data_IF_563690769488
#
_entry.id   IF_563690769488
#
_cell.length_a   1.000
_cell.length_b   1.000
_cell.length_c   1.000
_cell.angle_alpha   90.00
_cell.angle_beta   90.00
_cell.angle_gamma   90.00
#
_symmetry.space_group_name_H-M   'P 1'
#
loop_
_entity.id
_entity.type
_entity.pdbx_description
1 polymer ?
#
# COMPACT_ATOMS: atom_id res chain seq x y z
N UNK A 1 -36.18 1.83 -52.96
CA UNK A 1 -35.51 2.42 -52.01
C UNK A 1 -36.06 1.86 -50.54
N UNK A 2 -35.44 1.28 -49.57
CA UNK A 2 -35.38 0.84 -48.24
C UNK A 2 -33.74 0.55 -47.38
N UNK A 3 -33.42 1.77 -46.61
CA UNK A 3 -32.35 1.52 -46.10
C UNK A 3 -32.70 1.15 -44.50
N UNK A 4 -32.27 0.31 -43.97
CA UNK A 4 -33.02 -0.24 -42.67
C UNK A 4 -31.32 0.10 -41.77
N UNK A 5 -31.07 1.44 -40.76
CA UNK A 5 -30.36 1.65 -40.39
C UNK A 5 -30.20 1.16 -38.93
N UNK A 6 -29.35 0.50 -38.19
CA UNK A 6 -28.97 -0.35 -37.64
C UNK A 6 -27.93 0.52 -36.62
N UNK A 7 -28.96 1.18 -35.56
CA UNK A 7 -27.44 2.07 -34.70
C UNK A 7 -27.19 0.68 -33.41
N UNK A 8 -25.95 0.79 -33.15
CA UNK A 8 -25.40 -0.20 -32.44
C UNK A 8 -24.38 1.04 -31.67
N UNK A 9 -25.08 1.23 -30.00
CA UNK A 9 -25.26 1.97 -29.27
C UNK A 9 -24.16 1.19 -28.30
N UNK A 10 -22.50 1.51 -28.48
CA UNK A 10 -21.60 1.14 -27.33
C UNK A 10 -21.13 1.83 -26.39
N UNK A 11 -22.35 1.70 -25.44
CA UNK A 11 -21.89 2.35 -23.91
C UNK A 11 -20.54 2.02 -24.20
N UNK A 12 -19.49 2.67 -24.45
CA UNK A 12 -18.10 2.16 -23.42
C UNK A 12 -18.04 2.80 -21.73
N UNK A 13 -18.32 2.20 -20.60
CA UNK A 13 -18.02 2.86 -19.66
C UNK A 13 -16.40 2.45 -19.49
N UNK A 14 -15.85 3.85 -19.43
CA UNK A 14 -14.52 3.85 -18.85
C UNK A 14 -14.20 3.88 -17.73
N UNK A 15 -14.21 3.09 -17.40
CA UNK A 15 -13.86 2.78 -15.54
C UNK A 15 -12.50 3.47 -15.73
N UNK A 16 -11.81 4.77 -14.96
CA UNK A 16 -11.04 5.05 -14.44
C UNK A 16 -10.70 4.30 -13.22
N UNK A 17 -9.14 3.46 -13.00
CA UNK A 17 -9.30 3.18 -11.74
C UNK A 17 -8.16 3.74 -11.60
N UNK A 18 -8.48 5.10 -10.49
CA UNK A 18 -7.18 5.62 -9.28
C UNK A 18 -6.77 4.72 -8.86
N UNK A 19 -5.46 4.11 -8.80
CA UNK A 19 -4.51 4.01 -7.79
C UNK A 19 -4.23 4.32 -6.99
N UNK A 20 -4.82 4.45 -5.56
CA UNK A 20 -4.34 4.66 -4.33
C UNK A 20 -2.76 4.38 -4.22
N UNK A 21 -1.83 5.50 -3.51
CA UNK A 21 -0.84 4.75 -3.15
C UNK A 21 0.05 5.24 -1.49
N UNK A 22 0.59 4.81 -1.11
CA UNK A 22 1.43 4.59 0.03
C UNK A 22 2.47 5.14 -0.79
N UNK A 23 2.91 6.46 -0.08
CA UNK A 23 4.17 7.06 0.06
C UNK A 23 4.76 6.87 1.30
N UNK A 24 6.45 6.02 1.44
CA UNK A 24 7.34 6.31 3.00
C UNK A 24 8.16 7.18 2.93
N UNK A 25 8.90 8.08 3.36
CA UNK A 25 9.93 9.00 3.08
C UNK A 25 10.56 8.63 4.73
N UNK A 26 11.70 8.08 4.25
CA UNK A 26 12.79 8.12 5.62
C UNK A 26 13.68 9.57 5.97
N UNK A 27 13.06 10.46 6.40
CA UNK A 27 13.46 11.74 7.29
C UNK A 27 14.47 11.19 8.30
N UNK A 28 14.86 10.02 8.58
CA UNK A 28 15.56 9.61 10.20
C UNK A 28 16.81 9.80 9.25
N UNK A 29 18.05 9.72 10.22
CA UNK A 29 19.35 10.12 9.70
C UNK A 29 20.32 8.22 9.56
N UNK A 30 19.39 7.13 10.14
CA UNK A 30 19.56 6.03 9.72
C UNK A 30 18.62 4.73 8.86
N UNK A 31 19.18 4.40 8.22
CA UNK A 31 18.45 3.39 7.11
C UNK A 31 17.12 2.61 8.29
N UNK A 32 15.85 2.59 7.77
CA UNK A 32 15.11 1.54 7.84
C UNK A 32 13.97 0.64 7.33
N UNK A 33 13.81 -0.53 7.67
CA UNK A 33 13.08 -1.24 7.01
C UNK A 33 11.62 -1.73 6.75
N UNK A 34 11.27 -1.79 5.60
CA UNK A 34 10.33 -2.21 5.42
C UNK A 34 9.37 -3.28 4.78
N UNK A 35 8.48 -3.81 5.38
CA UNK A 35 7.84 -5.00 5.26
C UNK A 35 6.14 -4.84 5.11
N UNK A 36 5.55 -5.14 3.79
CA UNK A 36 4.63 -4.96 2.95
C UNK A 36 3.78 -6.24 3.27
N UNK A 37 2.40 -6.34 3.40
CA UNK A 37 1.28 -7.17 2.89
C UNK A 37 -0.05 -6.85 2.67
N UNK A 38 -0.50 -7.47 1.49
CA UNK A 38 -1.59 -6.84 0.74
C UNK A 38 -2.60 -8.21 0.98
N UNK A 39 -3.62 -7.96 0.37
CA UNK A 39 -5.10 -8.58 0.47
C UNK A 39 -4.98 -9.93 -0.08
N UNK A 40 -3.87 -10.39 -0.78
CA UNK A 40 -3.31 -11.56 -1.37
C UNK A 40 -2.74 -12.54 -0.56
N UNK A 41 -2.62 -11.68 1.02
CA UNK A 41 -1.51 -12.23 1.82
C UNK A 41 0.07 -12.44 1.40
N UNK A 42 0.98 -11.95 -0.40
CA UNK A 42 1.38 -11.60 -0.34
C UNK A 42 2.52 -10.78 0.25
N UNK A 43 3.96 -11.16 1.02
CA UNK A 43 4.48 -10.27 1.67
C UNK A 43 5.89 -9.92 0.74
N UNK A 44 5.44 -8.67 0.69
CA UNK A 44 7.27 -7.72 0.35
C UNK A 44 8.16 -7.24 0.89
N UNK A 45 9.39 -7.63 1.25
CA UNK A 45 10.69 -6.86 2.21
C UNK A 45 11.32 -8.24 3.39
N UNK A 46 12.24 -8.15 4.00
CA UNK A 46 12.52 -6.61 4.51
C UNK A 46 13.07 -5.82 3.36
N UNK A 47 12.91 -4.58 3.34
CA UNK A 47 13.20 -3.53 2.14
C UNK A 47 14.46 -2.66 2.85
N UNK A 48 14.89 -2.62 2.80
CA UNK A 48 15.87 -1.18 3.36
C UNK A 48 15.40 0.07 2.25
N UNK A 49 15.09 0.86 3.25
CA UNK A 49 15.00 2.52 3.12
C UNK A 49 16.05 3.38 3.32
N UNK A 50 16.79 3.46 2.44
CA UNK A 50 18.34 4.60 3.06
C UNK A 50 17.50 5.65 4.04
N UNK A 51 18.14 6.78 4.55
CA UNK A 51 17.92 8.03 4.66
C UNK A 51 17.57 8.51 3.71
N UNK A 52 16.95 9.52 3.79
CA UNK A 52 16.01 10.43 2.71
C UNK A 52 15.95 10.17 1.33
N UNK A 53 15.46 8.51 1.27
CA UNK A 53 14.76 7.69 -0.08
C UNK A 53 13.65 7.48 0.46
N UNK A 54 13.05 7.35 -0.95
CA UNK A 54 11.60 7.26 -0.93
C UNK A 54 10.95 5.72 -1.22
N UNK A 55 10.23 5.46 -0.55
CA UNK A 55 9.53 3.62 -1.03
C UNK A 55 8.04 4.07 -1.41
N UNK A 56 7.79 3.70 -2.33
CA UNK A 56 5.90 4.25 -3.06
C UNK A 56 5.94 2.58 -2.78
N UNK A 57 4.70 2.31 -2.85
CA UNK A 57 3.76 1.17 -3.26
C UNK A 57 2.09 1.32 -3.20
N UNK A 58 1.62 0.71 -4.37
CA UNK A 58 0.05 1.10 -4.62
C UNK A 58 -0.90 0.18 -3.26
N UNK A 59 -1.94 0.81 -3.01
CA UNK A 59 -2.78 -0.11 -2.23
C UNK A 59 -3.92 -0.66 -3.28
N UNK A 60 -3.56 -2.28 -2.82
CA UNK A 60 -4.62 -3.19 -3.67
C UNK A 60 -5.96 -3.45 -2.90
N UNK A 61 -7.48 -3.14 -3.29
CA UNK A 61 -8.55 -3.36 -1.94
C UNK A 61 -8.23 -3.52 -0.59
N UNK A 62 -8.88 -3.98 -0.02
CA UNK A 62 -8.80 -4.06 1.33
C UNK A 62 -7.61 -5.05 1.74
N UNK A 63 -7.12 -4.30 3.09
CA UNK A 63 -5.93 -5.27 4.27
C UNK A 63 -4.61 -5.06 3.93
N UNK A 64 -4.58 -3.63 3.15
CA UNK A 64 -2.98 -3.80 3.05
C UNK A 64 -1.90 -3.40 3.99
N UNK A 65 -1.07 -3.83 4.66
CA UNK A 65 -0.16 -3.91 6.14
C UNK A 65 1.07 -3.09 5.39
N UNK A 66 1.60 -2.25 6.12
CA UNK A 66 3.33 -1.79 5.74
C UNK A 66 3.78 -1.30 7.04
N UNK A 67 4.80 -2.18 7.68
CA UNK A 67 5.31 -2.13 8.68
C UNK A 67 7.55 -1.57 8.25
N UNK A 68 7.14 -0.86 9.56
CA UNK A 68 8.37 -0.10 9.62
C UNK A 68 9.73 -0.31 10.55
N UNK A 69 10.74 -0.78 10.71
CA UNK A 69 10.81 -1.28 11.78
C UNK A 69 12.91 -0.34 11.46
N UNK A 70 13.48 -0.33 13.04
CA UNK A 70 15.13 -0.55 12.89
C UNK A 70 16.04 -1.29 12.02
N UNK A 71 15.25 -2.92 12.25
CA UNK A 71 16.84 -3.99 12.04
C UNK A 71 15.48 -4.29 10.82
N UNK A 72 16.11 -5.97 10.07
CA UNK A 72 15.51 -6.63 8.99
C UNK A 72 14.59 -7.52 9.65
N UNK A 73 14.67 -7.90 11.18
CA UNK A 73 13.93 -8.96 11.64
C UNK A 73 12.72 -8.75 12.04
N UNK A 74 11.25 -8.40 10.74
CA UNK A 74 10.31 -7.74 11.13
C UNK A 74 8.95 -8.47 12.14
N UNK A 75 9.54 -10.00 11.84
CA UNK A 75 8.64 -11.02 12.42
C UNK A 75 9.21 -11.33 13.91
N UNK A 76 10.49 -10.97 13.66
CA UNK A 76 10.56 -11.11 15.93
C UNK A 76 9.71 -10.45 16.49
N UNK A 77 9.81 -11.38 17.69
CA UNK A 77 8.45 -10.80 18.90
C UNK A 77 9.89 -9.12 19.80
N UNK A 78 10.82 -9.74 19.63
CA UNK A 78 11.52 -7.95 20.44
C UNK A 78 11.96 -7.11 19.16
N UNK A 79 11.22 -7.23 18.09
CA UNK A 79 11.31 -5.66 16.79
C UNK A 79 10.17 -5.08 17.25
N UNK A 80 10.35 -4.15 17.70
CA UNK A 80 9.67 -2.60 17.63
C UNK A 80 9.25 -2.26 16.03
N UNK A 81 7.53 -2.05 15.85
CA UNK A 81 7.69 -2.27 14.33
C UNK A 81 6.25 -0.72 14.66
N UNK A 82 6.42 0.07 13.20
CA UNK A 82 5.65 0.57 13.80
C UNK A 82 4.84 0.52 12.02
N UNK A 83 2.98 0.68 11.58
CA UNK A 83 2.41 -0.41 11.01
C UNK A 83 1.35 0.67 10.57
N UNK A 84 1.10 0.89 9.26
CA UNK A 84 0.58 1.36 8.55
C UNK A 84 -0.42 1.03 7.82
N UNK A 85 -1.71 0.38 8.29
CA UNK A 85 -2.70 -0.45 7.89
C UNK A 85 -3.58 0.37 6.70
N UNK A 86 -4.15 -0.15 5.70
CA UNK A 86 -4.95 0.85 4.44
C UNK A 86 -5.71 -0.29 3.46
N UNK A 87 -6.96 0.00 3.61
CA UNK A 87 -8.16 -0.08 2.90
C UNK A 87 -8.85 0.50 1.51
N UNK A 88 -9.05 0.19 0.76
CA UNK A 88 -10.37 1.10 0.25
C UNK A 88 -11.62 0.09 -0.04
N UNK A 89 -12.65 1.05 0.07
CA UNK A 89 -13.71 -0.09 0.10
C UNK A 89 -14.56 1.60 -0.24
N UNK A 90 -15.42 1.07 -1.30
CA UNK A 90 -16.68 1.93 -1.93
C UNK A 90 -16.19 3.12 -2.07
N UNK A 91 -14.68 3.11 -2.94
CA UNK A 91 -14.18 4.59 -2.80
C UNK A 91 -14.04 5.64 -2.09
N UNK A 92 -13.82 5.23 -0.58
CA UNK A 92 -13.24 5.11 0.54
C UNK A 92 -12.07 5.03 0.51
N UNK A 93 -10.87 5.74 1.40
CA UNK A 93 -9.57 5.29 1.92
C UNK A 93 -9.88 5.54 3.09
N UNK A 94 -9.35 3.81 4.09
CA UNK A 94 -9.50 3.64 5.79
C UNK A 94 -8.02 3.49 5.75
N UNK A 95 -7.61 4.00 7.01
CA UNK A 95 -5.74 3.96 7.18
C UNK A 95 -5.64 4.35 8.54
N UNK A 96 -5.02 3.15 9.07
CA UNK A 96 -4.34 3.64 10.66
C UNK A 96 -3.36 3.27 10.84
N UNK A 97 -2.77 3.87 12.49
CA UNK A 97 -1.06 3.73 12.34
C UNK A 97 -1.75 2.86 13.71
N UNK A 98 -0.47 2.15 13.90
CA UNK A 98 -0.75 1.40 15.14
C UNK A 98 0.98 0.92 15.53
N UNK A 99 1.60 0.61 16.61
CA UNK A 99 2.84 0.51 16.84
C UNK A 99 2.74 -1.12 17.86
N UNK A 100 3.46 -2.31 17.58
CA UNK A 100 3.84 -3.20 18.47
C UNK A 100 5.16 -3.55 18.59
N UNK A 101 4.85 -4.15 19.50
CA UNK A 101 6.27 -4.56 20.75
C UNK A 101 6.96 -3.25 20.76
N UNK A 102 6.84 -2.08 20.91
CA UNK A 102 7.13 -0.90 20.81
C UNK A 102 6.96 0.41 19.98
N UNK A 103 7.68 1.20 20.04
CA UNK A 103 7.43 2.21 19.39
C UNK A 103 8.74 2.90 18.69
N UNK A 104 9.54 2.70 17.37
CA UNK A 104 10.68 2.59 16.36
C UNK A 104 11.41 4.04 16.96
N UNK A 105 10.50 4.74 17.01
CA UNK A 105 10.80 6.60 17.12
C UNK A 105 10.79 7.10 17.72
#
# INVERSE_FOLDING_TARGET
>A
MRFTVAAASVIAFAASSSASLITVTNNCANSVFLTSTNSAQQTNGPNELKAGANYVTQIVGQGNSLGVTLNSDYYSPNTAKLILGTSTASGTLYWSVSSVNGNPF
#
